data_IF_900658446008
#
_entry.id   IF_900658446008
#
_cell.length_a   1.000
_cell.length_b   1.000
_cell.length_c   1.000
_cell.angle_alpha   90.00
_cell.angle_beta   90.00
_cell.angle_gamma   90.00
#
_symmetry.space_group_name_H-M   'P 1'
#
loop_
_entity.id
_entity.type
_entity.pdbx_description
1 polymer ?
#
# COMPACT_ATOMS: atom_id res chain seq x y z
N UNK A 1 2.16 2.02 -15.19
CA UNK A 1 3.29 2.26 -13.94
C UNK A 1 2.33 2.34 -12.73
N UNK A 2 2.76 1.20 -11.61
CA UNK A 2 1.39 1.48 -10.68
C UNK A 2 2.60 1.93 -9.37
N UNK A 3 2.03 3.43 -8.80
CA UNK A 3 2.72 4.01 -7.57
C UNK A 3 2.02 3.93 -6.64
N UNK A 4 2.70 4.38 -5.35
CA UNK A 4 2.01 4.52 -4.37
C UNK A 4 0.76 5.59 -4.34
N UNK A 5 1.29 6.45 -5.02
CA UNK A 5 0.29 7.40 -5.24
C UNK A 5 -1.08 6.80 -6.01
N UNK A 6 -1.11 5.81 -6.58
CA UNK A 6 -2.84 5.21 -7.26
C UNK A 6 -3.12 4.41 -6.20
N UNK A 7 -2.59 3.74 -4.89
CA UNK A 7 -3.42 3.46 -3.52
C UNK A 7 -5.23 4.20 -3.82
N UNK A 8 -6.26 3.20 -4.00
CA UNK A 8 -7.32 3.86 -3.56
C UNK A 8 -7.67 3.43 -2.27
N UNK A 9 -6.63 2.35 -1.58
CA UNK A 9 -6.81 1.81 0.25
C UNK A 9 -8.05 0.66 0.15
N UNK A 10 -8.31 -0.11 -1.14
CA UNK A 10 -9.06 -1.30 -1.32
C UNK A 10 -8.64 -2.29 -0.44
N UNK A 11 -7.74 -2.77 0.59
CA UNK A 11 -7.05 -3.64 1.20
C UNK A 11 -6.96 -4.61 0.21
N UNK A 12 -6.89 -5.21 -1.05
CA UNK A 12 -7.40 -6.52 -1.86
C UNK A 12 -5.71 -7.30 -1.55
N UNK A 13 -4.45 -6.60 -1.14
CA UNK A 13 -3.16 -6.76 -1.15
C UNK A 13 -3.04 -7.13 0.31
N UNK A 14 -3.72 -6.72 1.01
CA UNK A 14 -3.64 -6.95 2.66
C UNK A 14 -4.17 -8.10 2.62
N UNK A 15 -5.55 -9.03 2.43
CA UNK A 15 -6.43 -9.92 2.39
C UNK A 15 -5.65 -11.05 1.57
N UNK A 16 -4.88 -10.76 0.62
CA UNK A 16 -3.86 -11.49 -0.39
C UNK A 16 -2.66 -12.15 0.17
N UNK A 17 -2.45 -11.35 1.15
CA UNK A 17 -1.00 -11.45 1.91
C UNK A 17 -0.96 -12.52 3.09
N UNK A 18 -0.08 -13.80 2.67
CA UNK A 18 -0.26 -14.65 3.81
C UNK A 18 0.43 -14.94 4.63
N UNK A 19 1.83 -13.48 5.22
CA UNK A 19 2.22 -12.89 5.79
C UNK A 19 1.73 -11.78 6.72
N UNK A 20 0.03 -11.61 6.34
CA UNK A 20 -0.51 -10.32 7.27
C UNK A 20 -0.13 -8.94 7.28
N UNK A 21 0.89 -8.72 6.45
CA UNK A 21 1.39 -7.07 6.25
C UNK A 21 0.39 -5.93 6.00
N UNK A 22 1.07 -4.83 7.04
CA UNK A 22 0.21 -3.99 6.82
C UNK A 22 0.30 -3.06 5.57
N UNK A 23 -0.03 -3.36 4.32
CA UNK A 23 0.48 -2.59 3.12
C UNK A 23 0.10 -1.12 2.45
N UNK A 24 -1.47 -1.17 3.43
CA UNK A 24 -1.80 0.34 2.93
C UNK A 24 -0.69 0.88 3.70
N UNK A 25 -0.52 0.76 5.29
CA UNK A 25 0.19 1.27 6.14
C UNK A 25 1.56 1.86 5.27
N UNK A 26 1.97 0.96 4.74
CA UNK A 26 3.38 1.07 3.91
C UNK A 26 3.25 2.27 2.61
N UNK A 27 2.06 2.21 2.02
CA UNK A 27 2.07 2.58 0.97
C UNK A 27 1.67 4.03 1.57
N UNK A 28 1.16 4.51 2.30
CA UNK A 28 1.00 5.40 2.48
C UNK A 28 2.58 6.51 3.08
N UNK A 29 3.54 5.57 3.67
CA UNK A 29 4.79 5.98 4.20
C UNK A 29 5.59 6.18 2.74
N UNK A 30 5.61 5.67 1.89
CA UNK A 30 6.21 5.64 0.72
C UNK A 30 5.53 7.08 0.06
N UNK A 31 4.36 6.99 -0.28
CA UNK A 31 3.98 8.67 -0.92
C UNK A 31 4.41 9.74 -0.06
N UNK A 32 4.52 10.01 1.56
CA UNK A 32 4.76 10.83 1.92
C UNK A 32 6.27 10.72 2.10
N UNK A 33 7.27 9.81 2.04
CA UNK A 33 8.37 9.89 1.51
C UNK A 33 8.93 10.39 0.10
N UNK A 34 8.34 10.41 -0.64
CA UNK A 34 8.44 10.46 -2.41
C UNK A 34 7.95 11.60 -3.00
N UNK A 35 7.15 12.56 -1.60
CA UNK A 35 7.10 13.90 -1.84
C UNK A 35 7.96 14.48 -2.77
#
# INVERSE_FOLDING_TARGET
EAKAVNCIECGICESHCPQDIPIRKELKNVREALK
#
